data_IF_060801003669
#
_entry.id   IF_060801003669
#
_cell.length_a   1.000
_cell.length_b   1.000
_cell.length_c   1.000
_cell.angle_alpha   90.00
_cell.angle_beta   90.00
_cell.angle_gamma   90.00
#
_symmetry.space_group_name_H-M   'P 1'
#
loop_
_entity.id
_entity.type
_entity.pdbx_description
1 polymer ?
#
# COMPACT_ATOMS: atom_id res chain seq x y z
N UNK A 1 6.07 18.97 -5.22
CA UNK A 1 4.26 20.24 -5.44
C UNK A 1 3.53 18.84 -4.47
N UNK A 2 2.80 19.30 -3.62
CA UNK A 2 1.93 18.66 -3.31
C UNK A 2 0.70 18.39 -4.12
N UNK A 3 0.10 17.24 -3.88
CA UNK A 3 -0.57 16.64 -5.28
C UNK A 3 -2.17 16.62 -5.04
N UNK A 4 -2.49 16.96 -3.64
CA UNK A 4 -3.92 17.53 -3.27
C UNK A 4 -4.76 16.37 -3.75
N UNK A 5 -4.61 15.12 -4.51
CA UNK A 5 -5.77 14.44 -5.51
C UNK A 5 -6.37 13.69 -4.19
N UNK A 6 -5.99 13.54 -2.74
CA UNK A 6 -7.09 12.86 -1.89
C UNK A 6 -8.03 13.68 -1.84
N UNK A 7 -7.76 15.18 -1.65
CA UNK A 7 -8.96 15.88 -0.64
C UNK A 7 -9.97 15.92 -2.41
N UNK A 8 -9.89 16.08 -3.38
CA UNK A 8 -10.77 15.87 -4.48
C UNK A 8 -10.90 14.49 -4.97
N UNK A 9 -10.39 13.16 -4.28
CA UNK A 9 -11.35 12.23 -4.59
C UNK A 9 -12.40 12.16 -3.43
N UNK A 10 -12.31 12.72 -2.32
CA UNK A 10 -13.14 12.52 -0.26
C UNK A 10 -14.17 13.65 -0.60
N UNK A 11 -14.08 15.22 -1.55
CA UNK A 11 -14.97 15.93 -0.83
C UNK A 11 -15.55 16.37 -2.43
N UNK A 12 -14.57 16.73 -3.62
CA UNK A 12 -15.18 17.44 -4.19
C UNK A 12 -14.69 16.96 -5.79
N UNK A 13 -15.60 16.73 -7.12
CA UNK A 13 -15.39 16.45 -8.34
C UNK A 13 -14.90 17.43 -9.20
N UNK A 14 -14.89 18.60 -9.04
CA UNK A 14 -14.05 19.67 -9.42
C UNK A 14 -13.02 19.98 -9.00
N UNK A 15 -12.67 19.77 -7.51
CA UNK A 15 -11.10 20.17 -6.99
C UNK A 15 -10.26 18.66 -7.59
N UNK A 16 -10.97 17.21 -7.44
CA UNK A 16 -10.49 16.17 -8.28
C UNK A 16 -9.59 16.55 -10.02
N UNK A 17 -10.75 16.82 -10.63
CA UNK A 17 -10.92 17.54 -12.17
C UNK A 17 -9.33 18.44 -12.50
N UNK A 18 -9.27 19.69 -11.34
CA UNK A 18 -8.38 20.82 -10.88
C UNK A 18 -7.39 20.02 -11.30
N UNK A 19 -7.13 19.28 -10.34
CA UNK A 19 -5.92 18.56 -9.88
C UNK A 19 -5.46 17.36 -10.66
N UNK A 20 -5.87 16.96 -11.42
CA UNK A 20 -6.28 15.68 -12.41
C UNK A 20 -5.08 16.81 -13.90
N UNK A 21 -6.14 18.14 -14.15
CA UNK A 21 -5.39 18.65 -15.23
C UNK A 21 -4.14 19.65 -15.07
N UNK A 22 -3.85 20.23 -13.97
CA UNK A 22 -2.98 20.42 -13.26
C UNK A 22 -1.73 19.67 -13.42
N UNK A 23 -1.48 18.16 -13.09
CA UNK A 23 -1.04 17.10 -12.97
C UNK A 23 0.05 16.82 -14.40
N UNK A 24 -1.23 16.31 -14.99
CA UNK A 24 -1.07 16.43 -16.74
C UNK A 24 -0.65 17.40 -17.52
N UNK A 25 -0.91 18.75 -17.00
CA UNK A 25 0.16 19.53 -17.65
C UNK A 25 1.17 20.27 -17.07
N UNK A 26 1.27 19.32 -15.51
CA UNK A 26 3.20 19.51 -15.38
C UNK A 26 3.89 18.33 -16.35
N UNK A 27 3.66 17.35 -15.46
CA UNK A 27 3.78 15.85 -16.62
C UNK A 27 4.20 16.47 -18.10
N UNK A 28 2.97 16.84 -18.72
CA UNK A 28 3.64 17.11 -20.56
C UNK A 28 4.73 18.45 -20.42
N UNK A 29 4.67 19.39 -19.40
CA UNK A 29 5.37 20.38 -19.32
C UNK A 29 6.95 20.04 -19.33
N UNK A 30 7.09 19.07 -18.49
CA UNK A 30 8.39 18.38 -18.36
C UNK A 30 9.02 16.97 -19.39
N UNK A 31 7.81 17.03 -20.40
CA UNK A 31 7.97 16.00 -21.60
C UNK A 31 7.94 14.55 -20.94
N UNK A 32 7.40 13.68 -20.05
CA UNK A 32 7.31 12.57 -19.64
C UNK A 32 6.80 11.74 -20.23
N UNK A 33 7.29 10.21 -20.30
CA UNK A 33 6.13 9.33 -21.46
C UNK A 33 5.60 8.62 -20.53
N UNK A 34 5.62 8.79 -20.00
CA UNK A 34 4.78 8.13 -17.85
C UNK A 34 4.76 8.67 -16.65
N UNK A 35 3.74 7.95 -16.18
CA UNK A 35 3.47 8.51 -15.08
C UNK A 35 3.45 7.31 -13.93
N UNK A 36 4.96 7.20 -13.00
CA UNK A 36 4.09 6.20 -12.21
C UNK A 36 3.57 6.31 -10.66
N UNK A 37 2.97 5.75 -10.17
CA UNK A 37 1.89 5.62 -8.86
C UNK A 37 3.02 5.14 -8.20
N UNK A 38 3.36 5.73 -6.33
CA UNK A 38 4.10 4.96 -5.86
C UNK A 38 3.19 3.92 -5.15
N UNK A 39 3.36 3.49 -3.78
CA UNK A 39 2.67 2.83 -2.92
C UNK A 39 1.79 3.36 -1.80
N UNK A 40 0.64 4.21 -2.88
CA UNK A 40 -0.49 4.69 -2.38
C UNK A 40 -1.79 4.31 -3.15
N UNK A 41 -2.67 3.53 -2.16
CA UNK A 41 -4.11 2.91 -2.69
C UNK A 41 -4.75 4.16 -3.12
N UNK A 42 -4.63 4.92 -2.37
CA UNK A 42 -5.51 6.47 -3.02
C UNK A 42 -5.31 7.38 -4.48
N UNK A 43 -3.78 7.41 -4.02
CA UNK A 43 -3.25 7.96 -5.51
C UNK A 43 -3.74 7.09 -6.76
N UNK A 44 -3.56 5.67 -6.34
CA UNK A 44 -3.81 4.39 -7.64
C UNK A 44 -5.41 4.88 -8.24
N UNK A 45 -6.24 4.82 -7.37
CA UNK A 45 -8.24 4.83 -7.46
C UNK A 45 -7.35 6.32 -8.34
N UNK A 46 -7.35 7.52 -7.72
CA UNK A 46 -7.35 8.90 -7.78
C UNK A 46 -7.18 9.25 -9.63
N UNK A 47 -5.57 8.91 -9.76
CA UNK A 47 -4.97 8.74 -10.81
C UNK A 47 -4.71 8.13 -11.91
N UNK A 48 -5.02 6.81 -11.66
CA UNK A 48 -5.04 5.80 -12.60
C UNK A 48 -7.10 5.06 -12.73
N UNK A 49 -7.51 5.57 -12.00
CA UNK A 49 -8.96 4.86 -12.49
C UNK A 49 -10.21 6.29 -12.68
N UNK A 50 -9.64 7.22 -11.76
CA UNK A 50 -10.41 8.67 -12.37
C UNK A 50 -10.02 9.77 -13.07
N UNK A 51 -8.99 10.20 -13.13
CA UNK A 51 -8.06 10.88 -13.85
C UNK A 51 -8.66 10.71 -15.42
N UNK A 52 -8.92 9.27 -16.06
CA UNK A 52 -8.45 9.08 -17.21
C UNK A 52 -9.63 8.93 -17.55
N UNK A 53 -10.99 9.39 -16.90
CA UNK A 53 -12.13 9.46 -17.23
C UNK A 53 -12.34 10.77 -17.94
N UNK A 54 -11.44 11.95 -17.19
CA UNK A 54 -11.68 13.19 -17.10
C UNK A 54 -10.77 13.85 -18.28
N UNK A 55 -9.58 13.16 -18.03
CA UNK A 55 -8.35 13.53 -19.16
C UNK A 55 -8.06 13.09 -20.48
N UNK A 56 -8.40 13.52 -21.92
CA UNK A 56 -8.24 13.28 -22.83
C UNK A 56 -7.21 13.84 -23.84
N UNK A 57 -6.78 13.32 -25.02
CA UNK A 57 -5.53 13.44 -25.81
C UNK A 57 -4.47 13.67 -25.31
N UNK A 58 -3.43 14.44 -25.52
CA UNK A 58 -2.33 14.79 -25.12
C UNK A 58 -1.76 14.76 -23.57
N UNK A 59 -3.40 14.92 -22.78
CA UNK A 59 -3.31 15.04 -21.82
C UNK A 59 -3.40 13.70 -20.82
N UNK A 60 -3.46 12.51 -21.64
CA UNK A 60 -3.86 11.21 -21.18
C UNK A 60 -2.52 10.44 -21.28
N UNK A 61 -1.54 10.57 -20.10
CA UNK A 61 -0.34 10.55 -20.07
C UNK A 61 -0.37 8.88 -19.44
N UNK A 62 0.46 8.10 -20.18
CA UNK A 62 0.12 6.83 -20.16
C UNK A 62 0.76 6.21 -18.53
N UNK A 63 -0.08 5.70 -17.55
CA UNK A 63 0.09 5.90 -15.89
C UNK A 63 0.44 3.92 -15.82
N UNK A 64 1.31 3.78 -15.01
CA UNK A 64 2.20 2.49 -14.42
C UNK A 64 1.72 2.74 -13.21
N UNK A 65 1.32 1.29 -12.25
CA UNK A 65 1.45 1.35 -10.79
C UNK A 65 3.29 0.82 -10.47
N UNK A 66 3.84 1.40 -9.52
CA UNK A 66 5.07 0.90 -9.15
C UNK A 66 5.48 -0.27 -8.84
N UNK A 67 4.13 -1.33 -8.33
CA UNK A 67 4.17 -2.57 -8.55
C UNK A 67 4.58 -3.35 -9.35
N UNK A 68 3.59 -3.19 -10.37
CA UNK A 68 4.14 -3.97 -12.02
C UNK A 68 5.54 -3.10 -12.46
N UNK A 69 5.87 -2.34 -12.34
CA UNK A 69 7.32 -1.43 -12.49
C UNK A 69 8.32 -2.45 -11.93
N UNK A 70 8.00 -2.49 -10.67
CA UNK A 70 9.22 -3.25 -9.50
C UNK A 70 9.15 -4.66 -9.96
N UNK A 71 8.43 -5.00 -10.25
CA UNK A 71 7.78 -6.78 -10.60
C UNK A 71 8.59 -6.96 -11.90
N UNK A 72 8.54 -6.23 -12.76
CA UNK A 72 9.66 -5.97 -14.26
C UNK A 72 11.18 -5.73 -13.62
N UNK A 73 11.19 -5.06 -12.73
CA UNK A 73 12.90 -4.69 -12.75
C UNK A 73 13.41 -5.88 -11.91
N UNK A 74 12.77 -6.24 -10.76
CA UNK A 74 13.13 -7.55 -9.66
C UNK A 74 13.35 -8.71 -10.32
N UNK A 75 12.48 -8.96 -12.02
CA UNK A 75 12.88 -10.17 -12.82
C UNK A 75 13.39 -10.20 -14.39
N UNK A 76 14.01 -8.94 -14.08
CA UNK A 76 14.89 -7.98 -15.47
C UNK A 76 16.52 -9.24 -15.33
N UNK A 77 16.48 -9.46 -14.17
CA UNK A 77 17.85 -10.02 -13.95
C UNK A 77 19.26 -9.28 -14.30
N UNK A 78 18.56 -7.62 -14.57
CA UNK A 78 19.91 -7.09 -14.30
C UNK A 78 20.53 -6.84 -12.90
N UNK A 79 19.75 -6.86 -12.28
CA UNK A 79 19.85 -6.39 -10.49
C UNK A 79 19.93 -7.70 -9.91
N UNK A 80 20.90 -8.05 -9.20
CA UNK A 80 20.84 -9.27 -8.00
C UNK A 80 20.44 -8.95 -6.78
N UNK A 81 19.57 -9.74 -6.76
CA UNK A 81 19.00 -9.77 -4.99
C UNK A 81 19.39 -10.95 -4.17
N UNK A 82 19.64 -10.44 -2.80
CA UNK A 82 20.14 -11.61 -1.51
C UNK A 82 18.76 -11.61 -0.77
N UNK A 83 18.37 -12.90 -1.25
CA UNK A 83 16.90 -13.23 -0.27
C UNK A 83 17.48 -13.41 0.90
N UNK A 84 18.48 -13.92 1.28
CA UNK A 84 18.90 -13.92 3.26
C UNK A 84 18.37 -12.46 3.85
N UNK A 85 18.86 -11.83 3.23
CA UNK A 85 18.55 -10.41 3.80
C UNK A 85 17.27 -10.42 4.49
N UNK A 86 15.75 -11.28 4.01
CA UNK A 86 14.86 -11.11 4.38
C UNK A 86 14.21 -12.52 4.79
N UNK A 87 14.94 -13.18 5.39
CA UNK A 87 15.24 -14.51 6.15
C UNK A 87 14.49 -14.29 7.74
N UNK A 88 13.29 -13.80 7.70
CA UNK A 88 12.07 -13.64 8.63
C UNK A 88 10.67 -13.57 8.20
N UNK A 89 9.70 -14.34 8.84
CA UNK A 89 8.55 -14.04 8.69
C UNK A 89 8.15 -12.74 7.83
N UNK A 90 7.39 -12.83 7.04
CA UNK A 90 6.91 -11.19 5.87
C UNK A 90 5.89 -11.79 5.58
N UNK A 91 4.30 -11.15 6.08
CA UNK A 91 3.22 -11.00 5.68
C UNK A 91 3.25 -10.01 4.76
N UNK A 92 1.47 -10.04 3.39
CA UNK A 92 1.24 -9.23 2.85
C UNK A 92 -0.18 -8.88 3.14
N UNK A 93 0.05 -7.20 3.58
CA UNK A 93 -1.80 -6.67 3.84
C UNK A 93 -1.81 -6.01 2.26
N UNK A 94 -3.50 -6.58 1.64
CA UNK A 94 -3.24 -6.55 0.12
C UNK A 94 -4.25 -4.72 0.57
N UNK A 95 -3.58 -3.60 -0.40
CA UNK A 95 -4.36 -2.50 -0.44
C UNK A 95 -5.76 -2.60 -1.20
N UNK A 96 -6.99 -2.35 -0.55
CA UNK A 96 -7.81 -2.80 -1.00
C UNK A 96 -8.22 -1.66 -2.77
N UNK A 97 -7.69 0.04 -2.67
CA UNK A 97 -7.58 0.31 -3.80
C UNK A 97 -6.87 -0.07 -5.01
N UNK A 98 -5.72 -0.97 -4.46
CA UNK A 98 -4.63 -1.07 -5.42
C UNK A 98 -4.82 -2.59 -6.25
N UNK A 99 -5.65 -3.61 -4.89
CA UNK A 99 -6.61 -5.03 -5.35
C UNK A 99 -7.79 -5.00 -6.15
N UNK A 100 -8.34 -4.16 -5.05
CA UNK A 100 -10.04 -4.12 -5.46
C UNK A 100 -10.15 -3.28 -6.57
N UNK A 101 -9.85 -2.17 -6.93
CA UNK A 101 -10.31 -1.54 -7.53
C UNK A 101 -9.51 -1.52 -9.31
N UNK A 102 -8.02 -1.99 -9.06
CA UNK A 102 -7.45 -2.19 -10.08
C UNK A 102 -6.65 -3.34 -10.61
N UNK A 103 -6.97 -4.34 -9.75
CA UNK A 103 -6.49 -6.38 -10.20
C UNK A 103 -5.40 -6.29 -9.71
N UNK A 104 -4.71 -5.00 -9.47
CA UNK A 104 -2.97 -5.44 -9.31
C UNK A 104 -2.79 -6.06 -7.41
N UNK A 105 -3.02 -7.58 -8.14
CA UNK A 105 -2.98 -8.59 -7.00
C UNK A 105 -1.59 -9.77 -7.03
N UNK A 106 -1.12 -10.20 -8.13
CA UNK A 106 0.29 -11.21 -7.97
C UNK A 106 1.65 -10.10 -8.01
N UNK A 107 1.97 -9.15 -8.36
CA UNK A 107 2.85 -8.32 -8.78
C UNK A 107 3.56 -8.64 -6.83
N UNK A 108 3.18 -7.82 -6.47
CA UNK A 108 3.54 -7.79 -4.90
C UNK A 108 4.17 -8.77 -4.17
N UNK A 109 2.78 -10.31 -4.88
CA UNK A 109 3.15 -11.43 -4.50
C UNK A 109 4.45 -12.06 -4.86
N UNK A 110 4.53 -12.15 -6.18
CA UNK A 110 5.56 -12.88 -6.68
C UNK A 110 7.14 -11.95 -5.88
N UNK A 111 7.10 -10.82 -6.01
CA UNK A 111 8.12 -10.37 -5.73
C UNK A 111 8.66 -10.83 -4.24
N UNK A 112 7.37 -11.21 -3.01
CA UNK A 112 7.40 -11.32 -1.63
C UNK A 112 8.22 -12.63 -1.56
N UNK A 113 7.58 -13.42 -2.53
CA UNK A 113 8.21 -15.36 -3.23
C UNK A 113 8.93 -15.12 -3.23
N UNK A 114 10.19 -14.72 -4.00
CA UNK A 114 11.26 -14.63 -4.79
C UNK A 114 12.51 -13.65 -3.64
N UNK A 115 11.82 -12.69 -2.70
CA UNK A 115 13.06 -12.14 -2.12
C UNK A 115 12.69 -12.71 -0.75
N UNK A 116 11.36 -13.31 0.15
CA UNK A 116 11.02 -13.50 1.58
C UNK A 116 11.03 -15.14 1.34
N UNK A 117 12.39 -15.86 2.02
CA UNK A 117 12.23 -17.56 2.39
C UNK A 117 10.74 -17.41 3.24
N UNK A 118 10.10 -16.70 4.23
CA UNK A 118 9.44 -17.05 5.10
C UNK A 118 8.24 -16.49 4.86
N UNK A 119 7.89 -15.92 3.12
CA UNK A 119 7.12 -15.20 2.95
C UNK A 119 4.91 -16.17 3.22
N UNK A 120 4.60 -15.43 3.70
CA UNK A 120 2.89 -16.46 4.43
C UNK A 120 2.18 -15.40 3.79
N UNK A 121 0.96 -15.78 3.40
CA UNK A 121 -0.53 -15.05 3.16
C UNK A 121 -1.24 -14.94 4.78
N UNK A 122 -2.02 -13.66 4.42
CA UNK A 122 -2.82 -13.72 5.00
C UNK A 122 -4.44 -14.16 5.12
N UNK A 123 -5.14 -14.85 5.97
CA UNK A 123 -7.07 -15.45 5.28
C UNK A 123 -7.81 -14.38 6.24
N UNK A 124 -8.27 -14.05 4.91
CA UNK A 124 -8.52 -14.25 3.46
C UNK A 124 -7.40 -13.03 3.11
N UNK A 125 -7.06 -13.30 1.88
CA UNK A 125 -5.93 -12.71 1.45
C UNK A 125 -6.60 -12.12 -0.56
N UNK A 126 -5.71 -11.26 -1.30
CA UNK A 126 -5.98 -10.88 -2.35
C UNK A 126 -7.31 -9.99 -2.41
N UNK A 127 -7.95 -9.85 -3.06
CA UNK A 127 -9.60 -9.26 -3.26
C UNK A 127 -10.39 -9.47 -2.04
N UNK A 128 -10.09 -10.80 -1.03
CA UNK A 128 -11.31 -10.37 -0.29
C UNK A 128 -10.60 -10.80 1.04
N UNK A 129 -8.91 -9.98 0.92
CA UNK A 129 -8.74 -9.23 2.07
C UNK A 129 -9.54 -8.29 3.03
N UNK A 130 -9.27 -8.54 4.37
CA UNK A 130 -9.71 -7.40 5.08
C UNK A 130 -9.51 -5.82 4.93
N UNK A 131 -10.21 -4.72 5.21
CA UNK A 131 -9.37 -3.51 4.93
C UNK A 131 -8.75 -3.18 6.18
N UNK A 132 -7.16 -2.48 6.19
CA UNK A 132 -6.97 -1.69 7.64
C UNK A 132 -7.81 -0.68 8.47
N UNK A 133 -8.67 0.08 7.86
CA UNK A 133 -9.69 0.74 8.45
C UNK A 133 -8.96 1.91 8.20
N UNK A 134 -7.54 2.51 7.54
CA UNK A 134 -7.36 3.48 7.55
C UNK A 134 -7.22 4.91 6.31
N UNK A 135 -8.59 4.12 5.55
CA UNK A 135 -8.96 4.63 4.60
C UNK A 135 -10.10 5.51 4.27
N UNK A 136 -10.08 6.44 3.37
CA UNK A 136 -11.80 7.25 3.01
C UNK A 136 -11.73 7.98 4.28
N UNK A 137 -12.89 8.68 4.52
CA UNK A 137 -13.08 9.79 5.62
C UNK A 137 -12.82 9.34 7.13
N UNK A 138 -12.56 7.72 7.35
CA UNK A 138 -11.66 7.67 8.43
C UNK A 138 -10.70 7.82 9.24
N UNK A 139 -9.81 8.13 7.44
CA UNK A 139 -8.12 8.52 7.74
C UNK A 139 -8.13 10.46 7.80
N UNK A 140 -9.13 10.77 7.78
CA UNK A 140 -8.68 12.36 7.90
C UNK A 140 -9.97 12.34 9.36
N UNK A 141 -10.75 12.08 9.80
CA UNK A 141 -11.09 11.79 11.04
C UNK A 141 -10.66 11.33 12.12
N UNK A 142 -9.52 11.03 12.01
CA UNK A 142 -8.72 9.93 12.88
C UNK A 142 -8.01 10.48 14.07
N UNK A 143 -7.53 11.74 13.46
CA UNK A 143 -6.60 12.31 14.92
C UNK A 143 -7.23 13.16 15.48
N UNK A 144 -8.62 13.54 15.70
CA UNK A 144 -9.29 15.01 16.45
C UNK A 144 -10.03 13.78 17.00
N UNK A 145 -10.95 12.90 16.89
CA UNK A 145 -12.45 12.99 17.29
C UNK A 145 -12.27 11.25 17.35
N UNK A 146 -12.02 9.97 16.94
CA UNK A 146 -12.00 8.75 16.76
C UNK A 146 -11.16 7.83 16.34
N UNK A 147 -9.83 8.04 16.94
CA UNK A 147 -8.73 7.29 17.30
C UNK A 147 -9.01 5.56 17.81
N UNK A 148 -9.06 5.88 18.77
CA UNK A 148 -10.00 4.74 19.61
C UNK A 148 -11.09 3.97 18.85
N UNK A 149 -11.75 4.25 18.25
CA UNK A 149 -12.48 3.42 17.73
C UNK A 149 -12.24 2.98 16.08
N UNK A 150 -11.47 3.51 15.54
CA UNK A 150 -10.95 3.63 14.47
C UNK A 150 -10.04 2.16 14.78
N UNK A 151 -8.58 2.45 15.60
CA UNK A 151 -8.10 1.21 15.92
C UNK A 151 -8.87 -0.19 16.74
N UNK A 152 -9.57 0.29 17.84
CA UNK A 152 -9.94 -0.44 18.80
C UNK A 152 -11.22 -1.81 17.82
N UNK A 153 -12.06 -0.81 16.77
CA UNK A 153 -13.01 -1.57 16.35
C UNK A 153 -12.84 -1.78 14.84
N UNK A 154 -12.60 -0.58 13.96
CA UNK A 154 -12.76 -0.48 12.48
C UNK A 154 -11.33 -1.32 12.11
N UNK A 155 -10.10 -1.80 12.65
CA UNK A 155 -9.33 -2.47 12.42
C UNK A 155 -9.05 -3.60 13.59
N UNK A 156 -9.30 -4.24 14.26
CA UNK A 156 -9.59 -5.58 15.29
C UNK A 156 -9.29 -6.16 14.58
N UNK A 157 -10.38 -6.31 13.09
CA UNK A 157 -10.36 -7.71 12.73
C UNK A 157 -8.67 -7.97 11.59
N UNK A 158 -8.75 -6.68 11.38
CA UNK A 158 -6.85 -6.26 10.73
C UNK A 158 -6.18 -7.41 11.75
N UNK A 159 -5.73 -6.49 13.10
CA UNK A 159 -4.97 -6.68 13.82
C UNK A 159 -5.25 -8.32 14.23
N UNK A 160 -6.25 -8.74 13.89
CA UNK A 160 -6.27 -10.39 14.61
C UNK A 160 -5.82 -10.90 13.11
N UNK A 161 -5.94 -10.83 12.22
CA UNK A 161 -5.32 -11.29 10.76
C UNK A 161 -3.63 -11.73 11.00
N UNK A 162 -3.26 -10.36 11.19
CA UNK A 162 -1.80 -10.23 11.13
C UNK A 162 -1.29 -11.23 11.90
N UNK A 163 -1.96 -11.24 13.32
CA UNK A 163 -1.60 -12.52 14.75
C UNK A 163 -1.78 -13.28 13.77
N UNK A 164 -2.44 -13.75 13.62
CA UNK A 164 -3.28 -15.31 12.58
C UNK A 164 -1.88 -16.02 12.01
N UNK A 165 -1.18 -14.58 10.80
CA UNK A 165 -0.66 -14.98 10.40
C UNK A 165 1.09 -15.33 10.65
N UNK A 166 1.16 -14.97 12.18
CA UNK A 166 2.10 -15.48 12.45
C UNK A 166 2.59 -16.36 13.71
N UNK A 167 0.82 -16.62 13.79
CA UNK A 167 0.33 -17.79 14.91
C UNK A 167 1.54 -18.34 15.13
N UNK A 168 2.20 -19.58 14.66
CA UNK A 168 3.44 -20.43 14.96
C UNK A 168 4.79 -19.79 15.30
N UNK A 169 4.67 -18.42 15.38
CA UNK A 169 5.97 -17.74 16.28
C UNK A 169 5.50 -16.83 16.70
N UNK A 170 4.54 -16.31 18.05
CA UNK A 170 3.93 -15.41 18.64
C UNK A 170 4.93 -14.47 19.83
N UNK A 171 6.07 -15.04 19.83
CA UNK A 171 6.94 -14.22 20.95
C UNK A 171 7.39 -13.42 20.09
N UNK A 172 7.96 -12.16 21.02
CA UNK A 172 9.14 -11.28 20.50
C UNK A 172 10.64 -11.23 19.86
N UNK A 173 10.84 -12.76 19.98
CA UNK A 173 12.32 -13.23 19.64
C UNK A 173 12.76 -13.01 18.52
N UNK A 174 11.65 -13.34 17.91
CA UNK A 174 11.81 -13.83 15.84
C UNK A 174 10.87 -11.99 15.56
N UNK A 175 12.08 -11.44 14.87
CA UNK A 175 11.73 -10.70 13.84
C UNK A 175 10.04 -10.98 12.89
N UNK A 176 9.13 -9.85 12.75
CA UNK A 176 8.15 -10.07 11.82
C UNK A 176 7.81 -8.83 11.12
N UNK A 177 7.45 -8.97 9.84
CA UNK A 177 7.33 -7.96 8.81
C UNK A 177 5.67 -8.03 8.02
N UNK A 178 4.90 -6.85 8.21
CA UNK A 178 4.15 -6.54 7.94
C UNK A 178 3.90 -5.83 6.64
N UNK A 179 3.63 -6.27 5.19
CA UNK A 179 4.10 -5.86 3.58
C UNK A 179 3.04 -4.92 3.84
N UNK A 180 2.81 -3.53 3.44
CA UNK A 180 1.87 -2.87 3.38
C UNK A 180 2.21 -1.73 2.42
N UNK A 181 1.82 -2.07 0.77
CA UNK A 181 2.47 -1.35 -0.09
C UNK A 181 1.49 -0.09 -0.37
N UNK A 182 1.02 0.59 0.86
CA UNK A 182 0.41 1.81 0.62
C UNK A 182 0.36 2.50 1.65
N UNK A 183 0.66 3.75 1.72
CA UNK A 183 1.17 4.91 2.72
C UNK A 183 -0.14 4.84 3.60
N UNK A 184 -1.12 5.42 3.30
CA UNK A 184 -2.24 5.07 4.16
C UNK A 184 -2.39 3.47 4.82
N UNK A 185 -2.33 2.31 4.43
CA UNK A 185 -2.15 0.98 5.13
C UNK A 185 -1.02 1.22 5.87
N UNK A 186 0.06 1.89 5.51
CA UNK A 186 1.47 1.53 6.25
C UNK A 186 0.78 2.39 7.77
N UNK A 187 0.63 3.75 7.96
CA UNK A 187 -0.37 4.14 8.54
C UNK A 187 -0.89 3.96 9.53
N UNK A 188 -1.46 3.05 9.48
CA UNK A 188 -2.78 2.45 9.77
C UNK A 188 -2.65 1.28 10.74
N UNK A 189 -1.38 0.34 9.79
CA UNK A 189 -0.57 -0.80 10.54
C UNK A 189 0.24 -0.25 11.49
N UNK A 190 0.93 0.94 11.75
CA UNK A 190 1.41 1.52 12.64
C UNK A 190 0.80 2.11 13.70
N UNK A 191 -0.03 2.55 13.90
CA UNK A 191 -1.00 2.91 14.70
C UNK A 191 -1.86 1.82 15.45
N UNK A 192 -2.17 0.33 14.44
CA UNK A 192 -2.74 -0.36 15.20
C UNK A 192 -1.53 -1.46 16.21
N UNK A 193 -0.08 -1.62 15.63
CA UNK A 193 0.67 -1.98 16.30
C UNK A 193 1.31 -1.40 17.51
N UNK A 194 1.62 -0.45 17.52
CA UNK A 194 1.57 0.85 18.69
C UNK A 194 0.54 0.55 19.50
N UNK A 195 -1.00 0.60 19.50
CA UNK A 195 -1.65 0.58 19.98
C UNK A 195 -2.00 -0.63 21.09
N UNK A 196 -1.50 -1.90 20.63
CA UNK A 196 -1.97 -2.86 21.27
C UNK A 196 -0.10 -3.55 21.52
N UNK A 197 0.56 -2.62 21.11
CA UNK A 197 2.12 -3.03 21.90
C UNK A 197 2.92 -4.39 21.13
N UNK A 198 2.49 -4.35 19.76
CA UNK A 198 2.64 -5.73 19.17
C UNK A 198 3.86 -5.93 19.15
N UNK A 199 5.05 -4.53 18.91
CA UNK A 199 6.39 -4.98 18.33
C UNK A 199 7.23 -5.53 19.90
N UNK A 200 6.84 -5.11 20.83
CA UNK A 200 7.12 -5.39 22.64
C UNK A 200 6.58 -7.03 22.72
N UNK A 201 5.58 -7.07 22.49
CA UNK A 201 4.86 -8.41 22.74
C UNK A 201 5.25 -9.57 21.40
N UNK A 202 5.10 -9.13 20.51
CA UNK A 202 5.22 -10.04 19.35
C UNK A 202 6.05 -9.90 18.16
N UNK A 203 7.33 -9.12 18.24
CA UNK A 203 8.14 -8.74 17.19
C UNK A 203 8.08 -8.28 16.29
N UNK A 204 6.00 -7.64 15.96
CA UNK A 204 5.89 -7.35 14.80
C UNK A 204 6.31 -5.72 14.28
N UNK A 205 6.86 -5.54 13.30
CA UNK A 205 7.31 -4.71 12.02
C UNK A 205 6.60 -4.35 11.23
N UNK A 206 6.43 -3.16 10.54
CA UNK A 206 5.68 -3.03 9.33
C UNK A 206 6.79 -2.28 8.13
N UNK A 207 6.18 -2.32 7.08
CA UNK A 207 6.77 -1.30 6.57
C UNK A 207 6.06 -1.40 4.99
N UNK A 208 6.55 -0.61 3.65
CA UNK A 208 6.46 -1.26 2.30
C UNK A 208 6.79 -1.99 1.88
N UNK A 209 6.66 -2.19 0.06
CA UNK A 209 7.73 -3.47 -0.46
C UNK A 209 9.13 -2.51 -0.84
N UNK A 210 8.92 -1.56 -1.50
CA UNK A 210 10.22 -1.28 -1.22
C UNK A 210 11.41 -1.47 -0.32
N UNK A 211 11.11 -1.33 0.95
CA UNK A 211 12.12 -1.62 1.74
C UNK A 211 12.70 -3.00 1.90
N UNK A 212 11.52 -4.01 1.37
CA UNK A 212 12.24 -5.40 0.95
C UNK A 212 13.01 -5.76 -0.05
N UNK A 213 12.85 -5.18 -1.07
CA UNK A 213 13.62 -5.21 -2.29
C UNK A 213 14.96 -4.53 -2.20
N UNK A 214 15.34 -3.41 -1.49
CA UNK A 214 17.02 -2.27 -1.09
C UNK A 214 17.22 -3.28 0.23
N UNK A 215 17.02 -3.86 1.00
CA UNK A 215 17.79 -4.93 1.56
C UNK A 215 18.80 -5.66 1.15
#
# INVERSE_FOLDING_TARGET
AYDGVNYGLFYDDFQLARIALTHAQKAKKLKVNKIVMGECGHQHKAMMTISDRILTGDLSIPRESCLTLLEKIVFSGKIKFDPSKNDFPVTLHDPCNIVRNLGIVEPQRRILRYLCPQFREMEPHGVDNYCCGGGSGLAVMSSHNFSDWRISVGSRVKFKQILDAFADQPGPEVKKYVCAPCSNCKGQIRDILQYYNALDKSGITYGGLVELIVN
#
